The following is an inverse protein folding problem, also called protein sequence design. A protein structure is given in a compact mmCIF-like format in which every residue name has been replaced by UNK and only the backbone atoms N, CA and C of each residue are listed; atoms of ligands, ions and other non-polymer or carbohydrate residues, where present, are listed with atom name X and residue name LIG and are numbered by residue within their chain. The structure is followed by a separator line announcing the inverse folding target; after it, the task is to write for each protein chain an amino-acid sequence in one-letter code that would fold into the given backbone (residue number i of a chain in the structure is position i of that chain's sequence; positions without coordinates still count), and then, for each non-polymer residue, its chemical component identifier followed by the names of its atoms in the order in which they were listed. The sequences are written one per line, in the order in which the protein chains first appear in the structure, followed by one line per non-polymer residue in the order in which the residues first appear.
data_IF_772005903737
#
_entry.id   IF_772005903737
#
_cell.length_a   1.000
_cell.length_b   1.000
_cell.length_c   1.000
_cell.angle_alpha   90.00
_cell.angle_beta   90.00
_cell.angle_gamma   90.00
#
_symmetry.space_group_name_H-M   'P 1'
#
loop_
_entity.id
_entity.type
_entity.pdbx_description
1 polymer ?
#
# COMPACT_ATOMS: atom_id res chain seq x y z
N UNK A 1 -25.36 -51.53 -41.70
CA UNK A 1 -26.23 -50.53 -42.42
C UNK A 1 -26.38 -48.95 -41.27
N UNK A 2 -25.84 -47.96 -40.99
CA UNK A 2 -26.41 -46.72 -40.04
C UNK A 2 -25.53 -46.90 -38.73
N UNK A 3 -24.63 -46.52 -38.53
CA UNK A 3 -24.04 -45.21 -38.31
C UNK A 3 -23.90 -44.49 -37.14
N UNK A 4 -23.85 -44.43 -36.12
CA UNK A 4 -23.63 -43.87 -34.84
C UNK A 4 -23.47 -42.37 -35.24
N UNK A 5 -24.10 -41.57 -35.02
CA UNK A 5 -24.08 -39.94 -34.62
C UNK A 5 -23.97 -39.33 -33.38
N UNK A 6 -22.59 -39.32 -33.70
CA UNK A 6 -21.90 -38.60 -32.28
C UNK A 6 -22.03 -37.32 -32.36
N UNK A 7 -22.77 -36.36 -32.24
CA UNK A 7 -22.69 -34.68 -31.96
C UNK A 7 -21.46 -34.43 -31.24
N UNK A 8 -20.80 -33.98 -32.09
CA UNK A 8 -19.46 -33.40 -31.97
C UNK A 8 -19.56 -32.11 -31.55
N UNK A 9 -20.40 -31.60 -30.03
CA UNK A 9 -20.14 -30.41 -29.50
C UNK A 9 -19.38 -29.69 -29.91
N UNK A 10 -19.33 -28.24 -30.58
CA UNK A 10 -18.00 -27.53 -31.10
C UNK A 10 -18.26 -26.53 -29.91
N UNK A 11 -16.86 -26.51 -29.37
CA UNK A 11 -16.13 -25.93 -28.39
C UNK A 11 -16.35 -24.62 -28.98
N UNK A 12 -17.36 -23.63 -29.21
CA UNK A 12 -16.98 -22.50 -29.50
C UNK A 12 -16.21 -21.79 -28.66
N UNK A 13 -14.99 -21.38 -29.36
CA UNK A 13 -13.57 -20.63 -28.97
C UNK A 13 -14.13 -19.29 -28.29
N UNK A 14 -14.43 -18.98 -27.08
CA UNK A 14 -14.64 -17.80 -26.48
C UNK A 14 -13.35 -16.97 -26.49
N UNK A 15 -14.10 -15.77 -27.24
CA UNK A 15 -13.04 -14.45 -27.22
C UNK A 15 -12.57 -14.43 -25.97
N UNK A 16 -11.07 -13.83 -25.46
CA UNK A 16 -10.70 -13.26 -24.41
C UNK A 16 -9.63 -11.91 -25.01
N UNK A 17 -9.55 -11.05 -24.11
CA UNK A 17 -8.65 -9.65 -24.41
C UNK A 17 -7.67 -10.43 -23.76
N UNK A 18 -6.72 -9.55 -25.08
CA UNK A 18 -4.92 -9.58 -24.81
C UNK A 18 -4.63 -8.02 -24.75
N UNK A 19 -3.24 -7.95 -23.97
CA UNK A 19 -2.59 -7.09 -24.70
C UNK A 19 -1.29 -7.62 -25.36
N UNK A 20 -0.76 -6.76 -26.56
CA UNK A 20 -0.25 -7.32 -27.58
C UNK A 20 1.08 -6.26 -27.84
N UNK A 21 2.25 -7.10 -27.16
CA UNK A 21 3.27 -5.97 -27.48
C UNK A 21 4.17 -6.50 -28.82
N UNK A 22 4.55 -5.08 -29.44
CA UNK A 22 5.47 -5.31 -30.91
C UNK A 22 6.70 -5.19 -31.08
N UNK A 23 7.40 -5.93 -31.63
CA UNK A 23 9.09 -5.01 -31.12
C UNK A 23 9.28 -4.04 -32.17
N UNK A 24 10.47 -3.39 -31.72
CA UNK A 24 10.88 -2.52 -32.77
C UNK A 24 10.82 -1.99 -34.16
N UNK A 25 10.58 -3.61 -34.56
CA UNK A 25 10.76 -3.47 -36.59
C UNK A 25 8.99 -3.21 -36.67
N UNK A 26 8.16 -3.58 -36.05
CA UNK A 26 6.69 -3.16 -36.24
C UNK A 26 6.33 -1.91 -35.76
N UNK A 27 6.42 -1.07 -36.47
CA UNK A 27 6.19 0.53 -35.71
C UNK A 27 5.29 1.49 -36.43
N UNK A 28 4.21 1.03 -37.48
CA UNK A 28 3.09 1.75 -38.08
C UNK A 28 2.41 1.15 -37.68
N UNK A 29 0.72 1.90 -37.30
CA UNK A 29 -0.44 1.67 -37.15
C UNK A 29 -1.03 0.77 -38.01
N UNK A 30 -0.90 0.78 -39.12
CA UNK A 30 -0.88 -0.26 -40.47
C UNK A 30 -0.15 -1.75 -40.14
N UNK A 31 0.62 -1.44 -40.07
CA UNK A 31 1.93 -2.93 -39.73
C UNK A 31 0.59 -3.95 -38.46
N UNK A 32 0.71 -2.93 -37.21
CA UNK A 32 0.28 -3.61 -36.25
C UNK A 32 -0.89 -4.22 -36.71
N UNK A 33 -2.00 -3.50 -36.94
CA UNK A 33 -3.49 -3.73 -37.52
C UNK A 33 -3.56 -5.26 -38.39
N UNK A 34 -2.70 -4.96 -39.27
CA UNK A 34 -2.35 -6.34 -40.39
C UNK A 34 -1.91 -7.76 -39.54
N UNK A 35 -0.97 -7.41 -38.55
CA UNK A 35 -0.68 -8.66 -37.87
C UNK A 35 -1.74 -9.41 -37.18
N UNK A 36 -2.12 -8.44 -36.31
CA UNK A 36 -3.43 -8.49 -35.59
C UNK A 36 -4.71 -9.83 -36.58
N UNK A 37 -5.18 -8.51 -37.65
CA UNK A 37 -5.92 -8.78 -38.19
C UNK A 37 -5.63 -10.21 -38.95
N UNK A 38 -4.46 -10.93 -39.19
CA UNK A 38 -4.03 -11.99 -40.20
C UNK A 38 -3.90 -13.23 -39.11
N UNK A 39 -3.75 -12.83 -37.79
CA UNK A 39 -3.68 -13.94 -36.86
C UNK A 39 -5.11 -13.67 -36.49
N UNK A 40 -6.18 -13.81 -36.43
CA UNK A 40 -7.74 -13.33 -36.48
C UNK A 40 -7.66 -12.83 -34.96
N UNK A 41 -7.54 -11.73 -35.12
CA UNK A 41 -6.80 -10.57 -33.68
C UNK A 41 -8.32 -9.40 -34.38
N UNK A 42 -8.65 -8.92 -33.65
CA UNK A 42 -10.10 -7.39 -33.38
C UNK A 42 -9.07 -6.88 -32.95
N UNK A 43 -7.97 -6.11 -33.24
CA UNK A 43 -7.65 -4.68 -32.90
C UNK A 43 -8.56 -3.70 -31.83
N UNK A 44 -8.78 -3.22 -30.74
CA UNK A 44 -9.64 -2.30 -29.75
C UNK A 44 -8.92 -1.25 -29.64
N UNK A 45 -7.64 -1.93 -29.08
CA UNK A 45 -7.00 -0.39 -28.76
C UNK A 45 -5.36 -0.48 -29.39
N UNK A 46 -4.67 0.95 -29.45
CA UNK A 46 -3.38 1.46 -29.53
C UNK A 46 -3.08 2.17 -28.57
N UNK A 47 -1.95 1.47 -27.85
CA UNK A 47 -1.35 2.78 -26.91
C UNK A 47 -0.09 3.52 -27.26
N UNK A 48 -0.57 4.40 -26.80
CA UNK A 48 0.48 5.19 -27.16
C UNK A 48 2.06 5.58 -26.47
N UNK A 49 1.66 5.14 -25.01
CA UNK A 49 3.36 4.99 -24.11
C UNK A 49 4.18 4.27 -24.37
N UNK A 50 3.10 2.86 -25.33
CA UNK A 50 3.92 1.81 -25.23
C UNK A 50 3.55 1.46 -26.44
N UNK A 51 4.79 0.58 -27.04
CA UNK A 51 4.31 -0.12 -28.49
C UNK A 51 3.38 -1.19 -28.61
N UNK A 52 2.53 -1.36 -27.53
CA UNK A 52 1.50 -2.60 -27.76
C UNK A 52 0.31 -2.26 -28.32
N UNK A 53 -0.89 -3.03 -28.23
CA UNK A 53 -2.00 -3.26 -28.42
C UNK A 53 -3.09 -4.04 -27.33
N UNK A 54 -4.11 -3.19 -27.47
CA UNK A 54 -5.72 -3.88 -26.21
C UNK A 54 -6.06 -5.01 -27.57
N UNK A 55 -6.25 -6.22 -27.61
CA UNK A 55 -6.64 -7.16 -28.76
C UNK A 55 -7.71 -8.12 -28.27
N UNK A 56 -9.04 -8.23 -28.83
CA UNK A 56 -9.89 -9.45 -28.68
C UNK A 56 -9.55 -10.39 -30.08
N UNK A 57 -9.42 -11.98 -29.04
CA UNK A 57 -9.23 -13.03 -30.02
C UNK A 57 -9.19 -14.32 -29.17
N UNK A 58 -9.60 -15.11 -30.06
CA UNK A 58 -9.40 -16.73 -29.36
C UNK A 58 -7.94 -16.74 -28.46
N UNK A 59 -8.34 -18.18 -27.99
CA UNK A 59 -6.57 -18.68 -27.10
C UNK A 59 -5.70 -18.85 -28.38
N UNK A 60 -6.48 -19.60 -29.63
CA UNK A 60 -5.60 -20.63 -30.76
C UNK A 60 -4.83 -19.13 -31.29
N UNK A 61 -5.63 -18.61 -31.48
CA UNK A 61 -5.45 -16.91 -32.54
C UNK A 61 -4.22 -16.19 -31.77
N UNK A 62 -4.22 -16.36 -30.14
CA UNK A 62 -3.04 -15.81 -29.56
C UNK A 62 -1.77 -16.63 -29.65
N UNK A 63 -1.67 -17.93 -29.28
CA UNK A 63 -0.80 -18.92 -29.69
C UNK A 63 -0.17 -19.03 -31.11
N UNK A 64 -1.02 -18.59 -31.92
CA UNK A 64 -0.63 -18.22 -33.46
C UNK A 64 0.06 -16.58 -33.65
N UNK A 65 -0.37 -15.65 -32.35
CA UNK A 65 0.11 -14.34 -33.07
C UNK A 65 1.10 -14.59 -32.49
N UNK A 66 1.60 -15.49 -31.26
CA UNK A 66 3.08 -15.54 -30.20
C UNK A 66 4.88 -15.55 -31.17
N UNK A 67 3.93 -16.41 -32.18
CA UNK A 67 4.93 -17.31 -32.90
C UNK A 67 5.06 -15.79 -34.51
N UNK A 68 4.57 -14.60 -34.31
CA UNK A 68 4.92 -13.47 -35.71
C UNK A 68 5.75 -13.13 -35.35
N UNK A 69 7.08 -13.00 -36.18
CA UNK A 69 8.23 -12.32 -35.96
C UNK A 69 8.38 -11.00 -35.70
N UNK A 70 7.19 -10.26 -35.89
CA UNK A 70 6.91 -8.92 -35.80
C UNK A 70 6.49 -8.88 -33.93
N UNK A 71 5.97 -9.81 -33.29
CA UNK A 71 5.28 -9.33 -32.05
C UNK A 71 6.72 -10.24 -31.13
N UNK A 72 6.18 -9.20 -29.91
CA UNK A 72 7.47 -9.54 -28.99
C UNK A 72 6.73 -10.16 -27.47
N UNK A 73 5.44 -9.67 -27.54
CA UNK A 73 5.01 -10.88 -26.56
C UNK A 73 3.21 -10.60 -26.85
N UNK A 74 2.57 -11.88 -26.23
CA UNK A 74 0.91 -11.45 -26.03
C UNK A 74 0.48 -12.03 -24.75
N UNK A 75 -0.18 -11.13 -23.40
CA UNK A 75 -0.77 -11.81 -22.73
C UNK A 75 -1.48 -11.35 -22.54
N UNK A 76 -2.85 -12.09 -21.06
CA UNK A 76 -3.93 -12.01 -21.59
C UNK A 76 -4.49 -10.52 -20.75
N UNK A 77 -5.19 -10.06 -20.85
CA UNK A 77 -5.84 -8.58 -20.58
C UNK A 77 -6.25 -8.29 -19.01
N UNK A 78 -5.64 -9.16 -17.94
CA UNK A 78 -6.27 -9.04 -16.80
C UNK A 78 -6.97 -8.40 -16.19
N UNK A 79 -7.98 -8.32 -15.03
CA UNK A 79 -8.66 -7.66 -14.77
C UNK A 79 -7.95 -6.67 -13.35
N UNK A 80 -8.11 -5.35 -13.08
CA UNK A 80 -7.84 -5.23 -11.50
C UNK A 80 -9.12 -5.00 -11.18
N UNK A 81 -9.13 -5.43 -9.71
CA UNK A 81 -9.83 -5.09 -8.97
C UNK A 81 -9.99 -3.98 -7.63
N UNK A 82 -11.08 -3.26 -6.86
CA UNK A 82 -10.36 -2.34 -6.25
C UNK A 82 -10.34 -3.31 -4.92
N UNK A 83 -9.62 -2.64 -4.21
CA UNK A 83 -8.61 -3.68 -3.00
C UNK A 83 -9.66 -3.17 -1.90
N UNK A 84 -10.89 -4.18 -1.29
CA UNK A 84 -11.93 -3.70 -0.34
C UNK A 84 -10.72 -4.16 1.06
N UNK A 85 -10.99 -3.32 2.05
CA UNK A 85 -10.27 -3.14 3.03
C UNK A 85 -9.54 -4.86 3.54
N UNK A 86 -8.56 -4.93 4.05
CA UNK A 86 -7.85 -6.25 4.21
C UNK A 86 -7.22 -6.27 5.93
N UNK A 87 -7.21 -7.06 6.77
CA UNK A 87 -6.70 -6.64 8.00
C UNK A 87 -5.29 -7.64 7.82
N UNK A 88 -4.58 -6.92 8.35
CA UNK A 88 -3.06 -7.50 8.34
C UNK A 88 -3.02 -8.73 9.11
N UNK A 89 -2.41 -9.98 8.98
CA UNK A 89 -1.61 -10.95 9.78
C UNK A 89 -1.76 -10.73 11.46
N UNK A 90 -1.21 -10.02 11.71
CA UNK A 90 -0.23 -9.47 13.18
C UNK A 90 -1.56 -9.02 13.49
N UNK A 91 -2.69 -8.28 13.26
CA UNK A 91 -4.01 -7.55 14.08
C UNK A 91 -4.64 -9.32 14.83
N UNK A 92 -5.23 -9.98 14.03
CA UNK A 92 -5.68 -11.67 14.60
C UNK A 92 -4.76 -12.27 15.45
N UNK A 93 -3.62 -12.09 14.87
CA UNK A 93 -2.80 -12.30 16.01
C UNK A 93 -2.59 -12.69 17.07
N UNK A 94 -2.54 -11.01 17.89
CA UNK A 94 -2.50 -10.62 18.58
C UNK A 94 -4.16 -10.42 19.24
N UNK A 95 -4.52 -10.78 18.86
CA UNK A 95 -6.43 -11.21 19.12
C UNK A 95 -6.72 -9.78 19.37
N UNK A 96 -6.78 -8.70 18.68
CA UNK A 96 -7.50 -7.38 18.45
C UNK A 96 -8.51 -7.52 17.98
N UNK A 97 -9.34 -8.57 17.30
CA UNK A 97 -10.73 -8.74 16.34
C UNK A 97 -11.65 -9.12 17.69
N UNK A 98 -10.88 -10.18 18.57
CA UNK A 98 -12.07 -10.23 20.03
C UNK A 98 -12.23 -9.43 20.71
N UNK A 99 -11.18 -8.30 21.29
CA UNK A 99 -11.34 -6.74 21.77
C UNK A 99 -12.32 -5.96 20.64
N UNK A 100 -11.91 -6.17 19.58
CA UNK A 100 -13.38 -5.12 18.85
C UNK A 100 -14.29 -5.42 18.73
N UNK A 101 -14.85 -6.41 18.55
CA UNK A 101 -15.87 -7.38 18.84
C UNK A 101 -16.65 -7.09 20.38
N UNK A 102 -16.10 -6.74 21.43
CA UNK A 102 -16.76 -6.03 22.55
C UNK A 102 -16.88 -4.55 22.49
N UNK A 103 -16.71 -3.53 21.22
CA UNK A 103 -16.80 -2.58 21.11
C UNK A 103 -15.96 -1.75 21.90
N UNK A 104 -14.49 -2.00 22.06
CA UNK A 104 -13.49 -1.36 22.51
C UNK A 104 -12.11 -1.47 20.79
N UNK A 105 -12.19 -0.12 20.78
CA UNK A 105 -11.14 0.59 19.91
C UNK A 105 -10.37 1.62 19.85
N UNK A 106 -10.11 1.36 20.93
CA UNK A 106 -9.16 2.80 21.53
C UNK A 106 -9.66 4.34 21.38
N UNK A 107 -10.77 4.43 21.39
CA UNK A 107 -11.70 5.80 21.21
C UNK A 107 -11.00 6.11 22.50
N UNK A 108 -10.83 7.81 22.44
CA UNK A 108 -10.28 8.72 23.06
C UNK A 108 -8.85 8.26 23.68
N UNK A 109 -8.32 7.14 23.38
CA UNK A 109 -6.58 7.14 23.22
C UNK A 109 -5.46 8.31 22.76
N UNK A 110 -5.17 8.70 23.34
CA UNK A 110 -3.94 9.70 22.53
C UNK A 110 -2.80 8.97 22.38
N UNK A 111 -2.37 8.39 21.01
CA UNK A 111 -1.33 7.82 20.87
C UNK A 111 -0.08 8.79 19.81
N UNK A 112 0.66 9.07 20.59
CA UNK A 112 1.86 9.68 20.35
C UNK A 112 2.79 8.65 19.36
N UNK A 113 3.04 8.57 18.01
CA UNK A 113 3.92 8.20 17.17
C UNK A 113 5.23 9.08 17.10
N UNK A 114 6.27 8.46 17.82
CA UNK A 114 7.94 9.39 17.54
C UNK A 114 8.41 8.80 16.16
N UNK A 115 8.67 9.10 15.24
CA UNK A 115 8.76 8.36 14.15
C UNK A 115 9.30 9.98 13.06
N UNK A 116 9.12 9.28 11.58
CA UNK A 116 9.87 10.35 10.35
C UNK A 116 8.58 10.97 10.02
N UNK A 117 6.94 11.23 10.80
CA UNK A 117 5.71 11.62 10.70
C UNK A 117 4.94 10.81 10.61
N UNK A 118 4.13 11.30 10.41
CA UNK A 118 2.78 10.89 9.56
C UNK A 118 2.44 11.53 8.86
N UNK A 119 1.85 10.57 7.37
CA UNK A 119 1.20 11.03 6.30
C UNK A 119 -0.09 11.84 6.48
N UNK A 120 -0.88 12.97 7.24
CA UNK A 120 -2.04 12.87 7.42
C UNK A 120 -3.10 13.12 6.33
N UNK A 121 -2.89 13.07 5.24
CA UNK A 121 -3.62 13.19 4.15
C UNK A 121 -3.81 11.76 3.81
N UNK A 122 -3.53 11.21 4.20
CA UNK A 122 -3.45 9.49 3.86
C UNK A 122 -5.16 9.22 4.05
N UNK A 123 -5.82 8.73 3.33
CA UNK A 123 -7.74 8.40 3.50
C UNK A 123 -7.73 7.26 4.42
N UNK A 124 -7.03 6.29 4.72
CA UNK A 124 -7.11 5.53 5.78
C UNK A 124 -6.39 5.42 7.10
N UNK A 125 -5.69 7.25 7.28
CA UNK A 125 -5.42 7.75 8.66
C UNK A 125 -6.02 8.63 9.03
N UNK A 126 -6.29 9.07 10.53
CA UNK A 126 -6.57 10.10 11.67
C UNK A 126 -5.81 10.86 12.14
N UNK A 127 -5.27 11.65 11.55
CA UNK A 127 -4.07 12.24 12.63
C UNK A 127 -4.96 13.68 13.20
N UNK A 128 -4.69 13.79 14.60
CA UNK A 128 -5.30 14.80 15.10
C UNK A 128 -4.51 16.15 15.49
N UNK A 129 -3.31 15.85 15.22
CA UNK A 129 -2.40 16.71 15.32
C UNK A 129 -0.73 16.18 15.85
N UNK A 130 0.15 17.16 16.20
CA UNK A 130 1.64 16.59 15.98
C UNK A 130 2.82 17.70 15.90
N UNK A 131 3.68 17.89 16.11
CA UNK A 131 4.70 18.53 15.99
C UNK A 131 6.14 18.16 15.80
N UNK A 132 7.22 18.70 15.12
CA UNK A 132 8.27 18.27 14.85
C UNK A 132 9.13 19.05 15.14
N UNK A 133 10.75 18.05 15.72
CA UNK A 133 11.42 18.18 16.07
C UNK A 133 12.73 18.25 15.46
N UNK A 134 12.38 18.03 14.30
CA UNK A 134 13.77 17.69 13.19
C UNK A 134 13.57 19.03 12.43
N UNK A 135 15.04 20.08 12.87
CA UNK A 135 14.84 21.72 12.24
C UNK A 135 14.60 21.71 11.02
N UNK A 136 15.19 20.82 10.09
CA UNK A 136 14.87 21.41 8.64
C UNK A 136 13.20 20.81 8.43
N UNK A 137 13.00 20.15 9.03
CA UNK A 137 11.65 18.88 8.59
C UNK A 137 10.46 19.74 9.64
N UNK A 138 10.00 21.24 9.43
CA UNK A 138 9.24 21.51 11.02
C UNK A 138 7.76 21.05 10.80
N UNK A 139 7.38 20.07 9.56
CA UNK A 139 5.71 19.66 9.38
C UNK A 139 6.10 18.28 9.73
N UNK A 140 5.94 18.06 11.04
CA UNK A 140 5.62 16.36 11.24
C UNK A 140 4.18 15.53 10.45
N UNK A 141 3.34 16.33 9.96
CA UNK A 141 2.04 15.87 9.38
C UNK A 141 2.93 15.43 7.61
N UNK A 142 4.28 15.33 7.01
CA UNK A 142 4.71 15.17 5.97
C UNK A 142 5.64 13.80 6.39
N UNK A 143 5.87 12.85 5.94
CA UNK A 143 6.20 11.76 5.77
C UNK A 143 7.11 11.68 4.93
N UNK A 144 8.40 12.11 4.64
CA UNK A 144 9.08 11.71 3.37
C UNK A 144 9.68 10.46 2.92
N UNK A 145 10.06 9.56 4.80
CA UNK A 145 10.32 8.44 4.33
C UNK A 145 9.36 7.19 4.26
N UNK A 146 8.58 7.52 4.73
CA UNK A 146 7.10 6.69 4.75
C UNK A 146 6.75 5.76 6.35
N UNK A 147 8.10 5.06 6.55
CA UNK A 147 7.97 4.76 8.00
C UNK A 147 6.91 4.92 8.89
N UNK A 148 7.37 6.62 9.59
CA UNK A 148 6.12 6.52 10.49
C UNK A 148 4.36 6.27 10.05
N UNK A 149 4.52 6.74 8.74
CA UNK A 149 2.75 6.45 8.44
C UNK A 149 2.54 5.37 8.36
N UNK A 150 3.59 4.24 8.29
CA UNK A 150 3.39 2.43 7.92
C UNK A 150 3.08 1.85 9.62
N UNK A 151 3.97 2.30 10.53
CA UNK A 151 3.70 2.11 11.46
C UNK A 151 2.21 2.71 12.52
N UNK A 152 1.77 3.62 12.12
CA UNK A 152 0.56 4.47 12.27
C UNK A 152 -0.52 3.96 11.68
N UNK A 153 -0.35 2.96 10.96
CA UNK A 153 -1.27 2.56 10.20
C UNK A 153 -1.08 1.19 10.86
N UNK A 154 -0.47 0.35 11.46
CA UNK A 154 -0.44 -0.78 12.28
C UNK A 154 -1.76 -0.31 13.31
N UNK A 155 -0.96 1.15 14.23
CA UNK A 155 -1.20 1.21 15.12
C UNK A 155 -3.25 1.53 15.42
N UNK A 156 -3.21 2.55 14.37
CA UNK A 156 -4.72 3.07 13.82
C UNK A 156 -5.32 3.65 12.73
N UNK A 157 -5.02 2.29 11.41
CA UNK A 157 -5.34 2.43 10.42
C UNK A 157 -7.14 2.13 10.53
N UNK A 158 -7.77 2.93 9.78
CA UNK A 158 -9.46 3.50 10.06
C UNK A 158 -10.19 1.96 9.96
N UNK A 159 -10.87 1.98 10.31
CA UNK A 159 -12.30 0.37 10.16
C UNK A 159 -13.13 1.19 9.33
N UNK A 160 -12.94 1.02 8.25
CA UNK A 160 -13.70 1.26 6.52
C UNK A 160 -13.81 0.33 5.45
N UNK A 161 -13.53 1.21 4.35
CA UNK A 161 -14.09 0.60 3.20
C UNK A 161 -12.20 -0.13 2.47
N UNK A 162 -11.22 0.54 2.40
CA UNK A 162 -10.26 0.80 1.99
C UNK A 162 -9.52 0.22 2.69
N UNK A 163 -7.73 0.02 2.22
CA UNK A 163 -6.94 -0.20 2.87
C UNK A 163 -6.51 -1.41 3.89
N UNK A 164 -6.32 -1.18 5.17
CA UNK A 164 -5.92 -1.90 6.16
C UNK A 164 -6.70 -1.64 7.44
N UNK A 165 -6.27 -2.10 8.53
CA UNK A 165 -7.33 -2.21 9.74
C UNK A 165 -6.39 -2.23 10.76
N UNK A 166 -6.18 -1.16 11.66
CA UNK A 166 -4.97 -1.08 12.80
C UNK A 166 -5.41 -1.48 13.77
N UNK A 167 -4.53 -2.13 15.03
CA UNK A 167 -4.60 -2.42 16.20
C UNK A 167 -5.81 -1.84 17.02
N UNK A 168 -5.71 -0.53 16.98
CA UNK A 168 -6.94 0.07 17.58
C UNK A 168 -7.51 1.42 16.95
N UNK A 169 -8.14 1.03 15.75
CA UNK A 169 -8.25 2.26 14.77
C UNK A 169 -9.35 3.13 14.80
N UNK A 170 -9.88 3.58 16.22
CA UNK A 170 -10.38 4.99 16.65
C UNK A 170 -9.38 5.50 17.44
N UNK A 171 -8.47 4.72 17.77
CA UNK A 171 -7.12 5.97 18.53
C UNK A 171 -6.81 6.91 18.10
N UNK A 172 -6.84 8.11 18.84
CA UNK A 172 -6.12 9.55 18.42
C UNK A 172 -4.63 9.21 17.52
N UNK A 173 -4.04 9.62 16.54
CA UNK A 173 -2.84 9.55 16.12
C UNK A 173 -2.57 10.94 16.45
N UNK A 174 -1.15 11.01 17.13
CA UNK A 174 -0.24 12.37 17.09
C UNK A 174 0.85 11.95 16.20
N UNK A 175 1.26 12.61 14.90
CA UNK A 175 2.57 12.67 14.54
C UNK A 175 4.04 13.53 15.21
N UNK A 176 4.33 12.89 15.83
CA UNK A 176 5.80 13.26 16.55
C UNK A 176 7.16 12.97 15.68
N UNK A 177 7.38 14.08 15.07
CA UNK A 177 8.55 13.80 14.33
C UNK A 177 9.83 14.15 14.57
N UNK A 178 10.26 12.96 14.88
CA UNK A 178 12.03 12.81 15.46
C UNK A 178 12.82 12.68 14.65
N UNK A 179 12.94 11.73 13.51
CA UNK A 179 13.63 11.50 12.52
C UNK A 179 13.16 12.15 11.08
N UNK A 180 14.55 12.44 10.63
CA UNK A 180 14.33 13.09 8.98
C UNK A 180 14.16 11.95 7.99
N UNK A 181 14.01 13.14 6.58
CA UNK A 181 13.72 12.08 5.66
C UNK A 181 14.51 10.89 5.31
N UNK A 182 15.87 10.72 5.84
CA UNK A 182 16.33 9.16 5.60
C UNK A 182 16.51 8.21 6.74
N UNK A 183 15.35 8.11 7.99
CA UNK A 183 15.29 8.00 9.28
C UNK A 183 16.20 8.04 10.23
N UNK A 184 16.69 9.21 9.86
CA UNK A 184 18.03 9.37 11.44
C UNK A 184 17.18 10.77 11.94
N UNK A 185 17.93 10.73 13.24
CA UNK A 185 17.45 11.38 14.55
C UNK A 185 18.62 11.39 15.50
N UNK A 186 18.91 12.53 16.02
CA UNK A 186 19.28 13.10 17.57
C UNK A 186 18.34 12.38 18.12
N UNK A 187 19.23 11.56 19.48
CA UNK A 187 19.14 12.04 20.94
C UNK A 187 18.20 12.84 21.40
N UNK A 188 18.62 14.06 20.92
CA UNK A 188 17.94 15.34 21.48
C UNK A 188 16.29 15.58 20.70
N UNK A 189 16.67 15.31 19.96
CA UNK A 189 15.25 15.45 18.61
C UNK A 189 14.33 14.45 20.24
N UNK A 190 14.73 13.25 19.92
CA UNK A 190 13.98 12.30 20.64
C UNK A 190 13.42 12.95 22.01
N UNK A 191 14.07 12.90 22.55
CA UNK A 191 13.88 13.75 24.22
C UNK A 191 12.99 14.90 23.80
N UNK A 192 12.79 15.67 23.01
CA UNK A 192 12.31 17.02 22.85
C UNK A 192 10.58 16.57 22.44
N UNK A 193 10.75 15.06 21.65
CA UNK A 193 9.38 14.86 21.35
C UNK A 193 9.00 13.62 22.54
N UNK A 194 9.52 12.99 23.19
CA UNK A 194 9.26 12.51 24.49
C UNK A 194 8.60 13.80 25.60
N UNK A 195 8.93 14.72 25.84
CA UNK A 195 8.54 15.87 26.47
C UNK A 195 7.62 16.59 26.01
N UNK A 196 7.36 16.92 24.52
CA UNK A 196 6.09 17.01 23.65
C UNK A 196 4.84 16.48 23.96
N UNK A 197 5.23 15.18 24.39
CA UNK A 197 4.14 13.95 24.42
C UNK A 197 3.78 13.71 25.81
N UNK A 198 4.75 14.00 26.90
CA UNK A 198 4.02 14.42 27.91
C UNK A 198 3.47 15.77 28.37
N UNK A 199 3.86 16.53 27.73
CA UNK A 199 3.53 18.06 28.33
C UNK A 199 1.57 17.97 27.40
N UNK A 200 1.61 17.26 26.09
CA UNK A 200 0.25 17.03 25.51
C UNK A 200 -0.56 16.22 25.87
N UNK A 201 -0.29 15.59 27.34
CA UNK A 201 -1.20 14.66 27.70
C UNK A 201 -1.52 13.09 27.00
N UNK A 202 -0.54 12.97 26.18
CA UNK A 202 -0.30 11.54 25.86
C UNK A 202 -0.59 10.09 26.55
N UNK A 203 -1.64 9.19 26.14
CA UNK A 203 -2.05 8.25 26.88
C UNK A 203 -0.61 7.34 26.64
N UNK A 204 -0.25 7.21 25.48
CA UNK A 204 0.94 5.90 24.80
C UNK A 204 1.76 6.86 23.72
N UNK A 205 3.17 6.39 24.07
CA UNK A 205 4.32 6.97 23.38
C UNK A 205 4.60 5.24 22.43
N UNK A 206 4.69 5.95 21.26
CA UNK A 206 5.22 4.34 20.45
C UNK A 206 6.69 5.02 19.90
N UNK A 207 7.51 4.26 20.35
CA UNK A 207 8.89 4.71 19.41
C UNK A 207 9.43 3.01 19.21
N UNK A 208 9.11 3.41 17.43
CA UNK A 208 9.43 2.24 16.68
C UNK A 208 10.92 2.63 16.10
N UNK A 209 11.91 3.17 16.82
CA UNK A 209 13.52 3.49 16.42
C UNK A 209 14.42 2.86 17.73
N UNK A 210 15.64 3.15 17.52
CA UNK A 210 16.61 3.33 18.24
C UNK A 210 18.12 3.48 17.55
N UNK A 211 18.53 3.28 18.97
CA UNK A 211 20.77 3.56 18.50
C UNK A 211 21.37 2.26 19.10
N UNK A 212 22.49 2.03 19.13
CA UNK A 212 23.35 1.13 19.39
C UNK A 212 24.03 1.76 20.81
N UNK A 213 23.85 2.59 21.05
CA UNK A 213 24.69 3.30 22.37
C UNK A 213 23.66 3.82 23.61
N UNK A 214 23.81 3.83 24.64
CA UNK A 214 22.77 3.96 25.69
C UNK A 214 22.82 5.67 26.20
N UNK A 215 22.35 6.24 26.40
CA UNK A 215 21.65 7.77 26.87
C UNK A 215 21.24 7.91 28.21
N UNK A 216 22.22 8.12 29.07
CA UNK A 216 21.14 8.98 30.69
C UNK A 216 20.06 9.52 30.08
N UNK A 217 20.75 10.70 29.36
CA UNK A 217 19.24 12.04 29.38
C UNK A 217 18.24 11.03 29.00
N UNK A 218 18.13 10.08 28.00
CA UNK A 218 16.81 9.09 27.12
C UNK A 218 16.56 8.50 28.50
N UNK A 219 17.40 7.87 28.83
CA UNK A 219 16.63 7.22 29.83
C UNK A 219 15.78 7.57 31.00
N UNK A 220 15.99 9.02 30.97
CA UNK A 220 15.59 9.71 32.35
C UNK A 220 14.47 10.19 31.61
N UNK A 221 14.27 10.79 30.34
CA UNK A 221 13.22 11.23 29.70
C UNK A 221 11.92 9.95 29.60
N UNK A 222 12.56 8.97 29.15
CA UNK A 222 11.82 7.87 29.31
C UNK A 222 10.98 7.20 30.69
N UNK A 223 12.23 7.20 32.04
CA UNK A 223 11.62 7.10 32.65
C UNK A 223 10.96 7.92 33.68
N UNK A 224 10.64 9.18 33.27
CA UNK A 224 9.51 10.64 33.72
C UNK A 224 8.31 10.38 33.04
N UNK A 225 8.76 9.78 31.62
CA UNK A 225 7.13 9.71 30.86
C UNK A 225 6.30 8.85 31.30
N UNK A 226 6.95 7.74 31.69
CA UNK A 226 6.74 6.27 32.41
C UNK A 226 5.89 6.78 33.56
N UNK A 227 6.68 7.38 35.05
CA UNK A 227 6.34 8.16 36.00
C UNK A 227 5.11 8.78 35.78
N UNK A 228 4.79 9.45 34.97
CA UNK A 228 3.66 10.40 34.62
C UNK A 228 2.67 9.41 34.00
N UNK A 229 2.71 8.52 34.27
CA UNK A 229 1.55 7.75 33.77
C UNK A 229 1.59 7.48 32.10
N UNK A 230 2.38 7.80 31.09
CA UNK A 230 2.19 7.45 29.28
C UNK A 230 3.04 6.10 29.60
N UNK A 231 2.43 5.33 29.08
CA UNK A 231 2.94 3.64 28.39
C UNK A 231 3.56 4.45 27.47
N UNK A 232 5.13 3.78 27.57
CA UNK A 232 5.88 4.26 26.30
C UNK A 232 6.65 2.81 26.09
#
# INVERSE_FOLDING_TARGET
GSMANAETVSKTDSEKSYIVGFKASATTNSSKKQAVIQNGGKLEKQYRLINAAQVKMSEQAAKKLEHDPSIAYVEEDHKAEAYAQTVPYGIPQIKAPAVHAQGYKGANVKVAVLDTGIHAAHPDLNVAGGASFVPSEPNATQDFQSHGTHVAGTIAALDNTIGVLGVAPSASLYAVKVLDRNGDGQYSWIISGIEWAVANNMDVINMSLGGASGSTALKNAVDTANNRGVVV
#
